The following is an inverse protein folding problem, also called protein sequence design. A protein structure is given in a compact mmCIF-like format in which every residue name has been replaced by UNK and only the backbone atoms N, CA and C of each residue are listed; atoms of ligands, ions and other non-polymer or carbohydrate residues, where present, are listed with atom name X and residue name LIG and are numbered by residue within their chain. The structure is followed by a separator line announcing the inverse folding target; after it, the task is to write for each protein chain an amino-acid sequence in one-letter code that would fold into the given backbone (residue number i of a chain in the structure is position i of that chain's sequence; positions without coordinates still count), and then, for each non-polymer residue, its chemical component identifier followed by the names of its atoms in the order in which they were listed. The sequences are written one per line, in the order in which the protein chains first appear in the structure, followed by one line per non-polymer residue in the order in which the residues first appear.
data_IF_961738908810
#
_entry.id   IF_961738908810
#
_cell.length_a   1.000
_cell.length_b   1.000
_cell.length_c   1.000
_cell.angle_alpha   90.00
_cell.angle_beta   90.00
_cell.angle_gamma   90.00
#
_symmetry.space_group_name_H-M   'P 1'
#
loop_
_entity.id
_entity.type
_entity.pdbx_description
1 polymer ?
#
# COMPACT_ATOMS: atom_id res chain seq x y z
N UNK A 1 4.34 -1.89 48.71
CA UNK A 1 3.94 -0.48 47.17
C UNK A 1 4.39 -2.01 46.05
N UNK A 2 3.11 -2.43 45.38
CA UNK A 2 3.79 -3.67 44.63
C UNK A 2 4.08 -3.20 43.63
N UNK A 3 5.40 -4.17 43.37
CA UNK A 3 6.36 -4.12 41.73
C UNK A 3 5.19 -4.89 40.90
N UNK A 4 4.82 -4.11 40.20
CA UNK A 4 4.06 -4.55 38.81
C UNK A 4 4.80 -4.79 37.74
N UNK A 5 5.25 -6.34 37.82
CA UNK A 5 6.15 -7.01 36.82
C UNK A 5 5.02 -7.23 35.84
N UNK A 6 5.45 -6.29 34.62
CA UNK A 6 4.90 -6.74 33.17
C UNK A 6 5.13 -8.07 32.53
N UNK A 7 4.41 -8.62 31.94
CA UNK A 7 5.49 -9.66 31.44
C UNK A 7 5.97 -9.26 30.44
N UNK A 8 7.28 -10.09 30.13
CA UNK A 8 8.46 -10.05 29.09
C UNK A 8 7.72 -10.62 27.79
N UNK A 9 7.27 -9.99 26.77
CA UNK A 9 7.02 -10.16 25.38
C UNK A 9 7.98 -10.75 25.04
N UNK A 10 7.81 -12.11 24.76
CA UNK A 10 9.43 -12.22 23.76
C UNK A 10 9.54 -12.17 22.60
N UNK A 11 10.90 -11.90 22.36
CA UNK A 11 11.59 -10.80 21.31
C UNK A 11 11.80 -11.69 20.42
N UNK A 12 11.00 -13.29 19.90
CA UNK A 12 11.30 -14.00 18.99
C UNK A 12 10.73 -13.51 17.57
N UNK A 13 9.86 -12.25 17.74
CA UNK A 13 9.32 -11.81 16.06
C UNK A 13 10.11 -10.52 15.79
N UNK A 14 10.88 -10.04 16.11
CA UNK A 14 11.82 -8.54 15.22
C UNK A 14 13.43 -9.81 15.48
N UNK A 15 13.45 -10.70 14.57
CA UNK A 15 15.08 -10.96 13.74
C UNK A 15 15.48 -9.29 13.33
N UNK A 16 16.06 -9.00 13.54
CA UNK A 16 17.07 -8.09 13.10
C UNK A 16 17.54 -6.69 13.15
N UNK A 17 18.26 -6.39 13.57
CA UNK A 17 18.58 -4.93 13.86
C UNK A 17 18.65 -4.12 12.54
N UNK A 18 17.75 -4.00 11.90
CA UNK A 18 17.78 -3.45 10.67
C UNK A 18 17.53 -1.52 11.11
N UNK A 19 18.82 -1.14 10.60
CA UNK A 19 18.94 0.52 10.75
C UNK A 19 17.67 1.33 10.36
N UNK A 20 17.20 2.47 10.91
CA UNK A 20 16.23 3.31 10.27
C UNK A 20 17.12 3.57 9.14
N UNK A 21 16.29 3.30 7.57
CA UNK A 21 17.21 3.61 6.34
C UNK A 21 15.71 4.76 5.93
N UNK A 22 16.08 5.66 6.08
CA UNK A 22 15.74 6.85 5.06
C UNK A 22 15.03 6.93 3.81
N UNK A 23 15.53 6.01 3.02
CA UNK A 23 15.73 5.33 1.97
C UNK A 23 14.21 4.62 2.02
N UNK A 24 14.40 3.10 2.95
CA UNK A 24 13.34 2.27 2.83
C UNK A 24 11.89 3.40 3.22
N UNK A 25 12.02 4.15 4.38
CA UNK A 25 10.93 5.53 4.62
C UNK A 25 10.01 5.66 3.41
N UNK A 26 10.96 6.63 2.82
CA UNK A 26 10.36 7.14 1.80
C UNK A 26 9.93 6.14 0.86
N UNK A 27 10.27 4.60 0.55
CA UNK A 27 9.86 3.96 -0.56
C UNK A 27 8.40 3.08 -0.36
N UNK A 28 8.24 3.01 1.12
CA UNK A 28 7.25 2.47 1.96
C UNK A 28 5.82 3.76 2.20
N UNK A 29 6.50 4.54 1.81
CA UNK A 29 5.50 6.18 1.72
C UNK A 29 5.07 6.41 0.48
N UNK A 30 5.68 6.01 -0.79
CA UNK A 30 5.23 5.93 -2.19
C UNK A 30 4.43 4.65 -2.04
N UNK A 31 4.94 3.58 -1.51
CA UNK A 31 3.87 2.45 -1.86
C UNK A 31 2.80 2.58 -1.34
N UNK A 32 2.20 2.99 0.09
CA UNK A 32 1.19 3.09 0.99
C UNK A 32 0.54 4.24 0.11
N UNK A 33 1.04 4.91 -0.89
CA UNK A 33 0.24 6.17 -1.44
C UNK A 33 -0.51 5.60 -2.20
N UNK A 34 0.42 4.89 -3.45
CA UNK A 34 0.30 4.08 -4.39
C UNK A 34 -0.99 3.56 -4.11
N UNK A 35 -0.98 2.39 -3.16
CA UNK A 35 -2.30 1.51 -3.10
C UNK A 35 -3.13 2.61 -2.17
N UNK A 36 -3.36 3.48 -1.88
CA UNK A 36 -4.44 4.55 -1.42
C UNK A 36 -4.96 5.20 -2.44
N UNK A 37 -4.00 5.51 -3.53
CA UNK A 37 -4.97 6.12 -4.84
C UNK A 37 -5.09 4.98 -5.64
N UNK A 38 -4.83 3.40 -6.00
CA UNK A 38 -5.48 2.89 -6.73
C UNK A 38 -6.52 1.64 -6.55
N UNK A 39 -7.26 1.56 -5.02
CA UNK A 39 -7.99 1.69 -4.06
C UNK A 39 -9.21 1.70 -3.47
N UNK A 40 -8.75 3.67 -4.04
CA UNK A 40 -10.25 4.37 -3.46
C UNK A 40 -10.83 4.78 -4.43
N UNK A 41 -12.18 4.69 -4.05
CA UNK A 41 -12.99 5.35 -5.14
C UNK A 41 -12.55 6.93 -5.85
N UNK A 42 -12.71 7.17 -7.03
CA UNK A 42 -12.45 8.92 -7.09
C UNK A 42 -13.70 9.38 -6.52
N UNK A 43 -12.90 10.57 -5.86
CA UNK A 43 -14.21 11.57 -5.22
C UNK A 43 -13.37 12.85 -5.03
N UNK A 44 -14.34 13.47 -5.64
CA UNK A 44 -13.95 15.37 -5.23
C UNK A 44 -14.02 15.41 -3.43
N UNK A 45 -12.72 15.78 -2.70
CA UNK A 45 -12.59 16.38 -1.59
C UNK A 45 -12.27 17.52 -1.48
N UNK A 46 -12.49 18.85 -2.40
CA UNK A 46 -12.37 19.94 -2.36
C UNK A 46 -10.77 20.25 -2.90
N UNK A 47 -9.94 19.76 -2.72
CA UNK A 47 -8.66 19.74 -2.74
C UNK A 47 -8.42 19.32 -4.14
N UNK A 48 -8.88 18.17 -4.95
CA UNK A 48 -8.83 17.91 -6.67
C UNK A 48 -10.22 17.54 -6.98
N UNK A 49 -9.77 17.90 -8.34
CA UNK A 49 -11.08 17.43 -9.33
C UNK A 49 -11.21 16.02 -9.42
N UNK A 50 -12.14 15.61 -9.76
CA UNK A 50 -13.16 14.12 -9.79
C UNK A 50 -12.38 13.89 -11.39
N UNK A 51 -12.15 14.16 -12.22
CA UNK A 51 -10.87 13.84 -13.08
C UNK A 51 -9.37 13.67 -12.86
N UNK A 52 -8.58 14.37 -12.01
CA UNK A 52 -7.54 14.48 -11.60
C UNK A 52 -7.11 12.95 -10.59
N UNK A 53 -8.36 12.81 -9.78
CA UNK A 53 -8.87 11.56 -8.88
C UNK A 53 -9.14 10.31 -9.67
N UNK A 54 -9.71 10.67 -10.92
CA UNK A 54 -9.54 9.38 -11.49
C UNK A 54 -8.45 9.46 -12.70
N UNK A 55 -7.25 10.03 -13.05
CA UNK A 55 -6.50 9.70 -13.09
C UNK A 55 -5.11 9.40 -12.34
N UNK A 56 -5.18 9.78 -11.04
CA UNK A 56 -4.15 9.52 -10.03
C UNK A 56 -4.55 7.87 -9.81
N UNK A 57 -6.15 7.27 -9.55
CA UNK A 57 -6.38 6.33 -10.16
C UNK A 57 -5.97 5.07 -11.20
N UNK A 58 -6.28 5.74 -12.16
CA UNK A 58 -5.36 4.87 -13.42
C UNK A 58 -4.32 4.58 -13.65
N UNK A 59 -3.25 5.77 -13.02
CA UNK A 59 -1.63 5.97 -13.40
C UNK A 59 -1.11 5.12 -12.10
N UNK A 60 -1.67 4.97 -10.63
CA UNK A 60 -1.38 4.18 -10.21
C UNK A 60 -1.35 2.81 -10.13
N UNK A 61 -2.57 2.10 -10.69
CA UNK A 61 -2.80 0.96 -11.27
C UNK A 61 -1.80 0.63 -12.05
N UNK A 62 -1.88 1.33 -13.34
CA UNK A 62 -0.71 1.11 -14.73
C UNK A 62 0.41 1.12 -13.90
N UNK A 63 1.06 1.69 -12.60
CA UNK A 63 2.37 1.70 -12.02
C UNK A 63 2.49 -0.06 -11.38
N UNK A 64 1.29 -0.26 -10.74
CA UNK A 64 1.49 -1.60 -9.91
C UNK A 64 1.59 -2.53 -10.87
N UNK A 65 0.52 -3.03 -11.89
CA UNK A 65 1.02 -3.85 -12.98
C UNK A 65 1.98 -3.67 -13.81
N UNK A 66 2.92 -2.47 -14.03
CA UNK A 66 3.44 -2.16 -15.15
C UNK A 66 5.10 -3.41 -14.76
N UNK A 67 5.66 -4.54 -15.90
CA UNK A 67 6.69 -5.12 -16.02
C UNK A 67 8.20 -4.32 -16.12
N UNK A 68 8.58 -2.82 -15.34
CA UNK A 68 9.29 -2.10 -14.95
C UNK A 68 10.38 -2.71 -14.58
N UNK A 69 11.63 -2.31 -14.63
CA UNK A 69 12.31 -2.89 -13.03
C UNK A 69 13.71 -1.62 -13.30
N UNK A 70 13.44 -0.44 -12.96
CA UNK A 70 14.35 1.03 -12.92
C UNK A 70 13.74 1.43 -11.67
N UNK A 71 14.61 2.19 -10.96
CA UNK A 71 14.59 2.98 -9.61
C UNK A 71 13.04 3.72 -9.98
N UNK A 72 12.71 3.88 -8.65
CA UNK A 72 11.23 4.01 -8.46
C UNK A 72 10.00 3.47 -9.22
N UNK A 73 10.41 2.26 -10.13
CA UNK A 73 9.36 1.25 -10.16
C UNK A 73 8.64 0.42 -9.26
N UNK A 74 7.82 -0.22 -9.49
CA UNK A 74 6.93 -1.07 -9.06
C UNK A 74 7.91 -2.32 -7.76
N UNK A 75 8.13 -2.85 -8.96
CA UNK A 75 8.99 -3.69 -8.87
C UNK A 75 10.72 -3.55 -7.92
N UNK A 76 11.11 -2.89 -8.74
CA UNK A 76 12.35 -1.71 -8.13
C UNK A 76 11.80 -1.84 -6.41
N UNK A 77 10.74 -1.29 -6.13
CA UNK A 77 10.46 -0.38 -5.18
C UNK A 77 10.39 -1.93 -4.03
N UNK A 78 9.32 -3.14 -4.50
CA UNK A 78 9.60 -4.22 -3.79
C UNK A 78 10.98 -4.79 -3.65
N UNK A 79 11.84 -5.03 -4.44
CA UNK A 79 12.97 -5.38 -3.86
C UNK A 79 13.81 -5.11 -3.19
N UNK A 80 13.90 -3.40 -2.87
CA UNK A 80 14.33 -2.46 -1.57
C UNK A 80 13.93 -2.83 -0.59
N UNK A 81 12.37 -2.86 -0.29
CA UNK A 81 11.38 -3.23 0.55
C UNK A 81 11.56 -4.95 0.86
N UNK A 82 12.73 -5.58 0.24
CA UNK A 82 12.14 -7.10 0.60
C UNK A 82 10.92 -7.40 0.84
N UNK A 83 10.15 -7.08 -0.31
CA UNK A 83 8.70 -7.95 -0.12
C UNK A 83 8.39 -8.76 -1.99
N UNK A 84 7.68 -9.49 -1.39
CA UNK A 84 7.16 -10.76 -2.77
C UNK A 84 6.29 -9.57 -4.00
N UNK A 85 7.15 -9.09 -4.83
CA UNK A 85 5.98 -8.28 -5.90
C UNK A 85 4.82 -9.32 -6.25
N UNK A 86 4.54 -10.17 -6.17
CA UNK A 86 3.51 -10.95 -7.06
C UNK A 86 2.54 -11.28 -5.81
N UNK A 87 3.27 -11.27 -4.81
CA UNK A 87 1.76 -11.48 -3.51
C UNK A 87 1.43 -10.03 -3.36
N UNK A 88 2.21 -9.07 -3.68
CA UNK A 88 1.76 -7.56 -3.57
C UNK A 88 0.71 -6.97 -4.52
N UNK A 89 0.83 -7.47 -5.85
CA UNK A 89 0.26 -7.62 -7.04
C UNK A 89 -1.12 -8.32 -6.59
N UNK A 90 -1.42 -9.38 -6.01
CA UNK A 90 -2.40 -10.23 -5.96
C UNK A 90 -2.90 -9.54 -4.95
N UNK A 91 -2.75 -8.76 -3.86
CA UNK A 91 -3.40 -8.34 -2.28
C UNK A 91 -3.66 -6.63 -3.38
N UNK A 92 -3.22 -6.00 -3.81
CA UNK A 92 -4.04 -5.02 -4.55
C UNK A 92 -4.63 -5.10 -5.49
N UNK A 93 -4.75 -6.18 -6.15
CA UNK A 93 -5.71 -6.64 -7.02
C UNK A 93 -6.65 -7.25 -6.65
N UNK A 94 -7.01 -7.94 -5.47
CA UNK A 94 -8.25 -7.80 -4.75
C UNK A 94 -8.71 -6.62 -3.83
N UNK A 95 -7.55 -5.95 -3.55
CA UNK A 95 -8.29 -4.71 -2.83
C UNK A 95 -9.10 -3.78 -3.91
N UNK A 96 -8.88 -4.02 -5.15
CA UNK A 96 -9.35 -2.94 -6.13
C UNK A 96 -11.11 -4.14 -6.43
N UNK A 97 -11.02 -5.41 -6.53
CA UNK A 97 -11.98 -6.07 -7.32
C UNK A 97 -12.65 -5.89 -5.48
N UNK A 98 -12.69 -5.97 -4.58
CA UNK A 98 -13.27 -5.50 -3.37
C UNK A 98 -14.23 -4.07 -3.15
N UNK A 99 -13.19 -3.40 -3.35
CA UNK A 99 -13.77 -1.85 -3.58
C UNK A 99 -14.89 -1.67 -4.36
N UNK A 100 -14.78 -2.92 -5.89
CA UNK A 100 -16.56 -2.25 -6.79
C UNK A 100 -17.19 -3.37 -6.21
N UNK A 101 -17.16 -4.35 -5.32
CA UNK A 101 -17.97 -4.74 -4.72
C UNK A 101 -19.05 -4.84 -3.93
N UNK A 102 -17.99 -3.82 -3.04
CA UNK A 102 -19.65 -3.05 -1.67
C UNK A 102 -19.66 -2.56 -2.53
N UNK A 103 -19.94 -1.48 -3.87
CA UNK A 103 -20.50 -0.74 -4.89
C UNK A 103 -21.57 -1.43 -5.01
N UNK A 104 -21.34 -2.69 -5.32
CA UNK A 104 -23.17 -3.24 -6.27
C UNK A 104 -23.61 -3.47 -5.30
N UNK A 105 -23.69 -3.91 -3.93
CA UNK A 105 -24.51 -4.08 -3.31
C UNK A 105 -25.62 -2.46 -2.38
N UNK A 106 -24.94 -1.42 -2.71
CA UNK A 106 -25.70 -0.09 -2.55
C UNK A 106 -26.71 0.04 -3.46
N UNK A 107 -26.61 -0.58 -5.06
CA UNK A 107 -27.65 0.21 -5.63
C UNK A 107 -28.65 -1.28 -5.89
N UNK A 108 -28.87 -1.80 -4.82
CA UNK A 108 -30.17 -3.25 -5.04
C UNK A 108 -30.87 -3.35 -3.47
N UNK A 109 -31.46 -2.19 -3.41
CA UNK A 109 -32.12 -1.91 -2.10
C UNK A 109 -33.22 -0.95 -2.07
#
# INVERSE_FOLDING_TARGET
MEDQVFPEMDPVLISDNSEYSPEKSLWTSVLLQAVREAVKPPKYDGHSSLFESQMNMKRAREWFFASENHVGSFEWICMILNLDTERVRRTVKEMIGNGTRKRMKRFTR
#
